data_IF_565367280289
#
_entry.id   IF_565367280289
#
_cell.length_a   1.000
_cell.length_b   1.000
_cell.length_c   1.000
_cell.angle_alpha   90.00
_cell.angle_beta   90.00
_cell.angle_gamma   90.00
#
_symmetry.space_group_name_H-M   'P 1'
#
loop_
_entity.id
_entity.type
_entity.pdbx_description
1 polymer ?
#
# COMPACT_ATOMS: atom_id res chain seq x y z
N UNK A 1 -18.18 -5.58 23.53
CA UNK A 1 -19.10 -4.37 24.37
C UNK A 1 -19.14 -3.41 24.07
N UNK A 2 -17.97 -2.39 24.23
CA UNK A 2 -17.32 -0.98 24.34
C UNK A 2 -17.31 -0.84 22.69
N UNK A 3 -16.66 -1.37 21.82
CA UNK A 3 -16.56 -0.69 20.42
C UNK A 3 -17.99 -1.27 19.32
N UNK A 4 -18.79 -2.32 19.81
CA UNK A 4 -20.02 -2.53 19.25
C UNK A 4 -20.87 -1.47 19.57
N UNK A 5 -21.33 -0.93 20.97
CA UNK A 5 -22.21 0.51 21.03
C UNK A 5 -21.67 1.51 20.36
N UNK A 6 -20.24 1.89 20.53
CA UNK A 6 -19.65 2.91 19.45
C UNK A 6 -20.55 3.04 17.81
N UNK A 7 -20.10 1.76 17.70
CA UNK A 7 -20.85 1.41 16.10
C UNK A 7 -22.08 1.45 15.32
N UNK A 8 -23.15 1.11 16.89
CA UNK A 8 -24.59 1.14 16.56
C UNK A 8 -24.48 2.81 16.81
N UNK A 9 -24.15 3.85 17.61
CA UNK A 9 -24.21 5.15 17.68
C UNK A 9 -23.76 5.96 16.67
N UNK A 10 -22.81 5.41 15.44
CA UNK A 10 -22.41 6.31 14.24
C UNK A 10 -23.31 5.49 13.15
N UNK A 11 -23.77 4.61 13.17
CA UNK A 11 -24.78 4.12 12.63
C UNK A 11 -26.13 4.37 12.73
N UNK A 12 -26.40 4.63 13.57
CA UNK A 12 -27.65 5.29 14.25
C UNK A 12 -27.73 6.88 14.09
N UNK A 13 -26.65 7.69 14.07
CA UNK A 13 -26.77 9.22 13.93
C UNK A 13 -26.57 9.02 12.04
N UNK A 14 -26.28 8.17 11.08
CA UNK A 14 -26.11 8.31 9.71
C UNK A 14 -27.70 8.27 9.07
N UNK A 15 -28.56 7.07 9.91
CA UNK A 15 -29.58 6.97 9.41
C UNK A 15 -30.59 8.04 9.47
N UNK A 16 -29.91 9.47 10.06
CA UNK A 16 -30.57 10.55 10.82
C UNK A 16 -30.26 12.24 9.64
N UNK A 17 -31.00 12.73 9.58
CA UNK A 17 -30.82 14.24 8.49
C UNK A 17 -30.74 14.85 9.37
N UNK A 18 -31.04 15.02 10.57
CA UNK A 18 -30.84 16.25 11.05
C UNK A 18 -30.57 15.74 13.07
N UNK A 19 -30.20 16.90 13.83
CA UNK A 19 -29.25 16.48 14.91
C UNK A 19 -30.30 16.05 15.72
N UNK A 20 -29.86 14.87 16.76
CA UNK A 20 -30.61 13.72 17.38
C UNK A 20 -29.60 14.02 18.79
N UNK A 21 -30.50 14.05 19.66
CA UNK A 21 -30.65 14.36 21.62
C UNK A 21 -30.33 12.88 21.96
N UNK A 22 -29.21 12.64 23.07
CA UNK A 22 -28.96 12.10 23.88
C UNK A 22 -29.55 11.01 23.97
N UNK A 23 -31.07 11.60 24.78
CA UNK A 23 -32.11 11.03 24.72
C UNK A 23 -33.04 9.87 23.68
N UNK A 24 -32.68 10.40 22.44
CA UNK A 24 -33.09 9.44 20.99
C UNK A 24 -32.10 8.01 20.99
N UNK A 25 -30.67 8.81 21.16
CA UNK A 25 -29.84 7.84 20.92
C UNK A 25 -29.69 6.82 22.16
N UNK A 26 -29.83 7.26 23.15
CA UNK A 26 -30.04 6.02 24.15
C UNK A 26 -31.48 5.46 24.21
N UNK A 27 -32.68 5.84 23.90
CA UNK A 27 -33.72 5.07 23.62
C UNK A 27 -32.96 3.85 22.49
N UNK A 28 -33.21 4.36 21.71
CA UNK A 28 -33.42 3.58 20.37
C UNK A 28 -31.89 2.56 20.63
N UNK A 29 -30.93 2.62 21.03
CA UNK A 29 -29.67 1.71 21.52
C UNK A 29 -29.96 1.14 23.02
N UNK A 30 -30.97 1.17 23.55
CA UNK A 30 -31.33 1.02 25.09
C UNK A 30 -30.16 1.21 26.31
N UNK A 31 -29.38 2.20 26.32
CA UNK A 31 -28.60 2.22 26.85
C UNK A 31 -28.63 3.84 27.53
N UNK A 32 -27.75 3.99 28.87
CA UNK A 32 -27.96 5.85 29.16
C UNK A 32 -27.54 7.05 28.60
N UNK A 33 -28.09 7.39 28.85
CA UNK A 33 -27.60 8.71 28.47
C UNK A 33 -26.31 9.14 28.79
N UNK A 34 -25.77 8.70 29.71
CA UNK A 34 -24.10 9.26 30.42
C UNK A 34 -23.49 7.99 29.55
N UNK A 35 -24.15 6.92 29.46
CA UNK A 35 -22.90 6.16 28.10
C UNK A 35 -22.78 6.56 26.62
N UNK A 36 -24.05 7.03 26.12
CA UNK A 36 -24.04 7.88 24.79
C UNK A 36 -22.85 8.85 25.08
N UNK A 37 -23.15 9.90 25.98
CA UNK A 37 -22.07 11.12 25.66
C UNK A 37 -20.70 10.89 26.05
N UNK A 38 -20.78 9.78 27.18
CA UNK A 38 -19.19 9.22 26.99
C UNK A 38 -19.01 8.85 25.64
N UNK A 39 -19.59 7.97 25.02
CA UNK A 39 -19.19 6.76 23.91
C UNK A 39 -18.71 8.47 22.97
N UNK A 40 -19.31 9.25 22.81
CA UNK A 40 -19.35 10.06 21.58
C UNK A 40 -18.13 11.07 21.85
N UNK A 41 -17.78 11.60 22.92
CA UNK A 41 -16.63 11.82 23.56
C UNK A 41 -15.53 10.86 22.99
N UNK A 42 -15.44 9.78 23.28
CA UNK A 42 -14.33 8.61 22.87
C UNK A 42 -13.84 8.83 21.46
N UNK A 43 -15.40 8.61 20.76
CA UNK A 43 -15.52 8.85 19.50
C UNK A 43 -14.64 10.04 18.68
N UNK A 44 -14.94 11.25 19.19
CA UNK A 44 -14.17 12.87 18.86
C UNK A 44 -12.89 12.51 19.10
N UNK A 45 -12.46 11.36 20.14
CA UNK A 45 -11.11 12.19 20.71
C UNK A 45 -10.01 10.90 19.99
N UNK A 46 -11.13 9.82 19.33
CA UNK A 46 -10.15 8.84 18.62
C UNK A 46 -9.17 8.94 17.23
N UNK A 47 -9.57 10.21 16.74
CA UNK A 47 -9.22 10.65 15.36
C UNK A 47 -8.09 11.97 15.60
N UNK A 48 -6.89 11.54 15.18
CA UNK A 48 -5.88 12.52 15.59
C UNK A 48 -5.91 13.62 13.93
N UNK A 49 -5.73 14.40 13.95
CA UNK A 49 -5.99 15.98 12.83
C UNK A 49 -7.40 16.38 13.34
N UNK A 50 -7.98 16.64 14.17
CA UNK A 50 -8.79 17.77 14.36
C UNK A 50 -9.75 17.62 13.57
N UNK A 51 -10.42 16.61 12.92
CA UNK A 51 -11.67 16.22 12.11
C UNK A 51 -12.89 15.25 13.01
N UNK A 52 -13.66 15.94 13.68
CA UNK A 52 -14.74 15.82 14.73
C UNK A 52 -15.63 15.05 13.90
N UNK A 53 -15.92 13.33 13.87
CA UNK A 53 -16.78 13.01 13.27
C UNK A 53 -17.92 13.09 13.37
N UNK A 54 -18.61 13.33 15.26
CA UNK A 54 -19.87 13.70 15.57
C UNK A 54 -19.59 15.25 15.54
N UNK A 55 -20.30 15.70 15.32
CA UNK A 55 -20.60 17.31 15.33
C UNK A 55 -21.85 17.51 16.74
N UNK A 56 -21.46 18.07 17.79
CA UNK A 56 -22.18 18.24 19.29
C UNK A 56 -22.44 19.91 19.44
N UNK A 57 -23.68 20.06 19.05
CA UNK A 57 -24.30 21.75 19.45
C UNK A 57 -25.05 21.69 20.47
N UNK A 58 -24.92 22.52 21.75
CA UNK A 58 -25.80 22.68 22.64
C UNK A 58 -27.23 23.26 22.89
N UNK A 59 -27.43 21.96 23.25
CA UNK A 59 -29.48 22.26 23.08
C UNK A 59 -29.71 21.57 21.78
N UNK A 60 -29.12 21.02 20.44
CA UNK A 60 -29.80 20.50 19.84
C UNK A 60 -29.34 19.11 19.26
N UNK A 61 -28.54 18.85 20.17
CA UNK A 61 -27.84 17.40 19.92
C UNK A 61 -26.50 16.77 19.27
N UNK A 62 -26.52 15.79 18.34
CA UNK A 62 -25.67 15.40 18.01
C UNK A 62 -25.65 14.99 16.27
N UNK A 63 -25.26 15.69 15.34
CA UNK A 63 -25.32 15.05 14.43
C UNK A 63 -23.86 14.53 13.51
N UNK A 64 -23.67 13.38 12.39
CA UNK A 64 -22.68 13.06 11.85
C UNK A 64 -21.80 13.85 10.91
N UNK A 65 -20.87 14.02 11.13
CA UNK A 65 -20.59 15.65 10.12
C UNK A 65 -20.40 15.44 8.88
N UNK A 66 -20.99 16.29 8.00
CA UNK A 66 -20.71 16.18 6.93
C UNK A 66 -20.46 16.02 6.20
N UNK A 67 -19.29 15.82 6.47
CA UNK A 67 -17.77 15.11 5.55
C UNK A 67 -17.25 13.97 5.54
N UNK A 68 -18.33 13.41 6.73
CA UNK A 68 -18.28 11.69 6.84
C UNK A 68 -19.68 11.31 6.06
N UNK A 69 -20.82 12.28 6.64
CA UNK A 69 -21.89 12.00 5.69
C UNK A 69 -21.83 11.67 3.99
N UNK A 70 -21.11 12.83 3.39
CA UNK A 70 -21.07 13.01 1.68
C UNK A 70 -19.95 12.14 1.61
N UNK A 71 -18.85 11.56 2.19
CA UNK A 71 -18.18 10.08 1.78
C UNK A 71 -19.44 8.56 1.91
N UNK A 72 -20.68 9.12 2.60
CA UNK A 72 -20.85 8.05 2.85
C UNK A 72 -22.43 7.81 1.31
N UNK A 73 -22.65 8.98 0.95
CA UNK A 73 -24.19 9.03 0.73
C UNK A 73 -23.76 9.81 -1.25
N UNK A 74 -22.24 9.90 -1.41
CA UNK A 74 -21.74 10.07 -3.14
C UNK A 74 -21.40 8.60 -3.50
N UNK A 75 -21.41 7.75 -2.84
CA UNK A 75 -20.76 6.54 -2.95
C UNK A 75 -21.29 5.14 -2.70
N UNK A 76 -22.07 4.22 -4.19
CA UNK A 76 -22.67 3.21 -3.62
C UNK A 76 -22.03 2.34 -2.72
N UNK A 77 -22.47 1.84 -1.80
CA UNK A 77 -22.36 0.42 -1.05
C UNK A 77 -21.09 0.00 -1.36
N UNK A 78 -21.11 -0.44 -2.90
CA UNK A 78 -19.90 -1.36 -3.63
C UNK A 78 -18.69 -0.85 -3.95
N UNK A 79 -19.29 0.43 -3.92
CA UNK A 79 -17.63 1.45 -4.08
C UNK A 79 -16.93 1.68 -2.94
N UNK A 80 -17.59 1.97 -1.79
CA UNK A 80 -17.27 2.18 -0.19
C UNK A 80 -16.25 0.65 -0.03
N UNK A 81 -16.93 -0.63 -0.11
CA UNK A 81 -16.49 -2.06 -0.22
C UNK A 81 -15.14 -2.24 -0.62
N UNK A 82 -15.49 -1.64 -1.98
CA UNK A 82 -14.36 -1.97 -2.27
C UNK A 82 -12.81 -0.81 -2.24
N UNK A 83 -13.07 -0.43 -2.04
CA UNK A 83 -11.89 1.02 -1.81
C UNK A 83 -11.18 0.39 -0.32
N UNK A 84 -12.08 -0.03 0.46
CA UNK A 84 -11.62 -0.56 1.54
C UNK A 84 -10.95 -1.61 1.30
N UNK A 85 -11.33 -2.50 0.82
CA UNK A 85 -10.37 -3.74 0.12
C UNK A 85 -9.30 -3.69 -0.39
N UNK A 86 -9.30 -2.53 -1.28
CA UNK A 86 -8.22 -2.03 -1.49
C UNK A 86 -7.56 -1.99 -0.99
N UNK A 87 -7.76 -1.03 -0.05
CA UNK A 87 -6.62 -0.56 1.21
C UNK A 87 -5.90 -1.61 1.70
N UNK A 88 -6.93 -2.65 2.13
CA UNK A 88 -6.42 -3.83 3.47
C UNK A 88 -5.27 -4.88 2.50
N UNK A 89 -5.80 -4.82 1.19
CA UNK A 89 -4.79 -5.80 0.02
C UNK A 89 -3.58 -5.05 -0.11
N UNK A 90 -3.36 -3.42 -0.06
CA UNK A 90 -1.82 -2.80 -0.22
C UNK A 90 -1.22 -2.81 1.24
N UNK A 91 -2.17 -2.60 2.26
CA UNK A 91 -0.89 -2.52 3.32
C UNK A 91 -0.77 -4.05 3.77
N UNK A 92 -1.63 -5.13 3.31
CA UNK A 92 -1.22 -6.48 3.34
C UNK A 92 -0.08 -7.03 2.81
N UNK A 93 0.37 -6.27 1.27
CA UNK A 93 1.14 -6.66 0.12
C UNK A 93 2.56 -6.14 0.52
N UNK A 94 2.45 -5.10 1.23
CA UNK A 94 3.36 -4.43 1.61
C UNK A 94 4.17 -5.11 3.01
N UNK A 95 3.29 -5.67 3.77
CA UNK A 95 3.81 -6.08 4.93
C UNK A 95 4.01 -7.46 4.51
N UNK A 96 3.89 -8.28 3.74
CA UNK A 96 4.53 -9.99 3.17
C UNK A 96 5.91 -9.99 3.75
N UNK A 97 5.88 -11.01 4.20
CA UNK A 97 5.43 -12.22 4.40
C UNK A 97 4.80 -11.84 6.36
N UNK A 98 5.39 -10.67 6.83
CA UNK A 98 4.04 -10.54 7.95
C UNK A 98 3.24 -10.85 7.85
N UNK A 99 2.73 -11.17 9.49
CA UNK A 99 1.11 -11.13 9.88
C UNK A 99 0.89 -9.96 10.86
N UNK A 100 -0.15 -9.32 9.93
CA UNK A 100 -0.77 -8.01 10.73
C UNK A 100 -2.03 -8.75 11.31
N UNK A 101 -2.49 -7.90 12.45
CA UNK A 101 -3.66 -8.01 13.41
C UNK A 101 -4.56 -8.00 12.79
N UNK A 102 -5.82 -8.17 11.73
CA UNK A 102 -6.96 -8.57 11.84
C UNK A 102 -7.88 -7.28 12.55
N UNK A 103 -7.86 -6.59 13.62
CA UNK A 103 -8.14 -5.62 14.16
C UNK A 103 -7.42 -4.14 13.85
N UNK A 104 -6.25 -4.26 14.07
CA UNK A 104 -5.13 -2.82 13.18
C UNK A 104 -5.70 -2.63 11.51
N UNK A 105 -5.74 -3.64 11.06
CA UNK A 105 -6.21 -3.23 9.89
C UNK A 105 -7.56 -3.19 9.52
N UNK A 106 -8.54 -3.22 10.42
CA UNK A 106 -9.88 -2.66 9.86
C UNK A 106 -10.54 -1.40 11.24
N UNK A 107 -9.42 -0.92 11.53
CA UNK A 107 -9.70 0.22 13.18
C UNK A 107 -10.51 1.53 12.65
N UNK A 108 -9.21 1.40 11.16
CA UNK A 108 -9.59 2.78 10.74
C UNK A 108 -11.31 2.92 9.54
N UNK A 109 -11.88 1.73 9.91
CA UNK A 109 -12.94 1.87 8.67
C UNK A 109 -14.10 1.24 10.09
N UNK A 110 -14.06 1.31 10.99
CA UNK A 110 -15.07 1.25 11.77
C UNK A 110 -16.24 0.05 11.55
N UNK A 111 -15.80 -1.15 10.83
CA UNK A 111 -16.70 -2.08 10.34
C UNK A 111 -16.98 -2.72 11.21
N UNK A 112 -18.24 -4.14 11.26
CA UNK A 112 -18.24 -4.98 11.82
C UNK A 112 -17.74 -6.28 11.42
N UNK A 113 -17.69 -7.49 12.48
CA UNK A 113 -17.03 -9.19 11.84
C UNK A 113 -17.44 -9.50 11.07
N UNK A 114 -18.73 -9.00 10.86
CA UNK A 114 -19.79 -9.96 9.59
C UNK A 114 -19.32 -9.30 7.58
N UNK A 115 -19.06 -7.78 8.11
CA UNK A 115 -18.51 -6.87 6.97
C UNK A 115 -16.86 -7.77 7.14
N UNK A 116 -16.25 -7.38 8.14
CA UNK A 116 -14.92 -8.76 7.71
C UNK A 116 -14.95 -9.67 7.17
N UNK A 117 -15.48 -10.73 7.48
CA UNK A 117 -15.88 -11.93 7.02
C UNK A 117 -16.17 -11.91 5.25
N UNK A 118 -17.06 -10.69 4.91
CA UNK A 118 -17.52 -11.32 3.38
C UNK A 118 -16.41 -9.88 2.72
N UNK A 119 -15.36 -8.90 3.09
CA UNK A 119 -14.17 -8.53 2.70
C UNK A 119 -13.24 -9.56 2.12
N UNK A 120 -13.00 -10.56 3.05
CA UNK A 120 -12.29 -11.48 3.45
C UNK A 120 -12.53 -12.27 1.86
N UNK A 121 -13.70 -12.65 1.37
CA UNK A 121 -13.85 -13.38 0.15
C UNK A 121 -13.05 -12.90 -0.72
N UNK A 122 -13.82 -11.67 -0.89
CA UNK A 122 -13.51 -10.26 -2.03
C UNK A 122 -12.11 -10.18 -2.11
N UNK A 123 -11.32 -10.40 -0.57
CA UNK A 123 -9.94 -10.20 -1.05
C UNK A 123 -8.94 -11.48 -1.43
N UNK A 124 -10.01 -12.37 -0.87
CA UNK A 124 -9.07 -13.89 -1.14
C UNK A 124 -9.44 -13.76 -3.07
N UNK A 125 -10.07 -13.70 -3.49
CA UNK A 125 -10.92 -13.98 -4.94
C UNK A 125 -9.81 -12.57 -5.56
N UNK A 126 -9.76 -11.85 -5.32
CA UNK A 126 -9.10 -11.00 -5.94
C UNK A 126 -7.34 -11.20 -5.97
N UNK A 127 -6.67 -11.56 -4.79
CA UNK A 127 -5.45 -11.86 -4.90
C UNK A 127 -4.86 -13.04 -5.77
N UNK A 128 -6.33 -14.08 -6.00
CA UNK A 128 -5.89 -14.98 -6.80
C UNK A 128 -5.45 -14.96 -8.20
N UNK A 129 -6.09 -13.30 -8.39
CA UNK A 129 -5.04 -12.99 -9.91
C UNK A 129 -3.36 -13.45 -9.84
N UNK A 130 -2.64 -12.87 -9.26
CA UNK A 130 -1.54 -13.25 -8.80
C UNK A 130 -0.88 -14.36 -8.27
N UNK A 131 -2.02 -15.74 -7.69
CA UNK A 131 -1.66 -16.89 -7.25
C UNK A 131 -1.19 -16.52 -5.89
N UNK A 132 -1.74 -15.36 -5.33
CA UNK A 132 -1.93 -14.92 -3.69
C UNK A 132 -2.33 -15.44 -2.63
N UNK A 133 -2.46 -16.14 -2.11
CA UNK A 133 -3.76 -16.65 -1.18
C UNK A 133 -3.39 -15.98 -0.15
N UNK A 134 -4.84 -15.39 0.84
CA UNK A 134 -4.86 -14.87 1.97
C UNK A 134 -4.76 -15.83 3.01
N UNK A 135 -3.95 -16.09 4.31
CA UNK A 135 -3.79 -16.53 5.32
C UNK A 135 -4.49 -16.34 6.34
N UNK A 136 -4.97 -16.94 6.92
CA UNK A 136 -5.47 -16.49 8.56
C UNK A 136 -4.64 -17.46 9.43
N UNK A 137 -4.55 -17.03 10.47
CA UNK A 137 -4.12 -17.33 11.87
C UNK A 137 -4.14 -16.67 13.06
N UNK A 138 -4.81 -17.17 13.95
CA UNK A 138 -5.18 -16.88 15.26
C UNK A 138 -5.27 -15.17 15.33
N UNK A 139 -6.45 -14.64 14.81
CA UNK A 139 -6.89 -13.29 14.52
C UNK A 139 -5.51 -12.30 13.79
N UNK A 140 -4.53 -12.71 13.21
CA UNK A 140 -4.05 -11.99 12.03
C UNK A 140 -4.27 -12.44 10.62
N UNK A 141 -4.13 -12.01 9.82
CA UNK A 141 -3.94 -11.95 8.51
C UNK A 141 -2.75 -11.75 7.65
N UNK A 142 -2.30 -12.34 6.84
CA UNK A 142 -1.19 -12.36 5.69
C UNK A 142 -1.35 -12.73 4.56
N UNK A 143 -0.42 -12.46 3.50
CA UNK A 143 -0.36 -12.69 2.17
C UNK A 143 0.54 -14.23 1.73
N UNK A 144 0.36 -14.93 1.50
CA UNK A 144 1.78 -15.90 1.37
C UNK A 144 1.48 -16.37 -0.36
N UNK A 145 2.79 -16.31 -0.40
CA UNK A 145 2.85 -16.63 -2.37
C UNK A 145 4.61 -16.45 -2.21
N UNK A 146 4.57 -16.49 -4.10
CA UNK A 146 6.35 -16.14 -4.14
C UNK A 146 6.19 -14.50 -3.68
N UNK A 147 7.56 -14.35 -3.98
CA UNK A 147 8.28 -12.68 -3.88
C UNK A 147 7.94 -12.13 -4.94
N UNK A 148 7.93 -12.82 -6.25
CA UNK A 148 8.00 -11.77 -7.53
C UNK A 148 6.43 -11.59 -7.60
N UNK A 149 5.32 -12.41 -7.25
CA UNK A 149 4.08 -12.22 -7.13
C UNK A 149 3.42 -11.77 -6.18
N UNK A 150 4.23 -11.56 -5.37
CA UNK A 150 4.05 -10.58 -4.31
C UNK A 150 4.63 -8.83 -4.48
N UNK A 151 5.16 -8.90 -5.45
CA UNK A 151 6.06 -7.52 -6.07
C UNK A 151 5.28 -7.41 -7.34
N UNK A 152 4.72 -8.39 -7.97
CA UNK A 152 4.10 -7.57 -9.44
C UNK A 152 2.72 -7.22 -9.09
N UNK A 153 1.61 -7.89 -7.63
CA UNK A 153 0.77 -7.25 -6.87
C UNK A 153 0.50 -6.08 -6.97
N UNK A 154 2.10 -5.56 -5.98
CA UNK A 154 2.24 -4.04 -5.55
C UNK A 154 2.41 -3.37 -6.99
N UNK A 155 2.89 -3.77 -7.64
CA UNK A 155 2.92 -3.34 -9.26
C UNK A 155 1.90 -2.63 -9.62
N UNK A 156 1.03 -3.63 -10.07
CA UNK A 156 -0.48 -3.93 -10.62
C UNK A 156 -1.40 -2.50 -9.37
N UNK A 157 -1.39 -3.05 -8.09
CA UNK A 157 -2.49 -2.35 -7.15
C UNK A 157 -2.53 -1.18 -6.77
N UNK A 158 -0.64 -0.88 -6.53
CA UNK A 158 -0.39 0.66 -5.61
C UNK A 158 0.12 1.96 -6.49
N UNK A 159 0.59 1.34 -7.57
CA UNK A 159 1.43 1.74 -8.71
C UNK A 159 0.59 2.13 -10.31
N UNK A 160 -0.46 1.09 -10.04
CA UNK A 160 -1.33 1.07 -11.60
C UNK A 160 -0.70 1.38 -12.71
N UNK A 161 0.67 0.73 -12.38
CA UNK A 161 1.66 0.18 -13.86
C UNK A 161 0.77 -0.37 -15.24
N UNK A 162 0.02 -1.22 -15.23
CA UNK A 162 -1.17 -0.83 -16.27
C UNK A 162 -2.10 -0.45 -16.68
N UNK A 163 -1.71 0.98 -16.55
CA UNK A 163 -2.33 2.20 -16.72
C UNK A 163 -2.01 3.68 -16.82
N UNK A 164 -0.48 3.71 -16.06
CA UNK A 164 0.18 4.78 -16.56
C UNK A 164 1.51 4.37 -16.99
N UNK A 165 1.41 4.68 -17.96
CA UNK A 165 2.59 5.24 -18.91
C UNK A 165 3.76 6.32 -18.74
N UNK A 166 4.02 6.69 -17.71
CA UNK A 166 4.36 8.07 -17.39
C UNK A 166 5.30 8.39 -16.02
N UNK A 167 6.21 8.25 -15.86
CA UNK A 167 6.89 8.27 -14.45
C UNK A 167 6.16 9.76 -13.76
N UNK A 168 5.48 10.41 -14.56
CA UNK A 168 5.43 11.72 -14.14
C UNK A 168 3.76 11.41 -13.76
N UNK A 169 3.14 10.53 -13.83
CA UNK A 169 1.45 9.98 -12.80
C UNK A 169 2.13 9.77 -11.68
N UNK A 170 3.12 9.11 -11.81
CA UNK A 170 3.80 7.98 -10.16
C UNK A 170 4.35 9.51 -9.35
N UNK A 171 4.57 10.79 -9.61
CA UNK A 171 5.11 11.67 -9.14
C UNK A 171 3.64 12.68 -8.33
N UNK A 172 2.28 12.40 -8.77
CA UNK A 172 1.78 13.05 -7.96
C UNK A 172 1.31 11.71 -7.11
N UNK A 173 1.15 10.66 -7.26
CA UNK A 173 0.76 10.11 -6.33
C UNK A 173 1.54 9.94 -5.25
N UNK A 174 3.12 9.83 -5.24
CA UNK A 174 4.26 9.57 -4.35
C UNK A 174 4.09 11.10 -3.47
N UNK A 175 3.77 11.84 -4.08
CA UNK A 175 3.75 13.62 -3.06
C UNK A 175 2.41 13.49 -2.03
N UNK A 176 1.05 12.75 -2.27
CA UNK A 176 0.60 12.43 -1.01
C UNK A 176 0.98 11.43 0.14
N UNK A 177 1.83 10.98 0.12
CA UNK A 177 2.76 10.01 1.31
C UNK A 177 3.73 10.62 2.11
N UNK A 178 4.57 11.30 1.54
CA UNK A 178 5.98 11.88 2.27
C UNK A 178 6.65 12.87 1.34
N UNK A 179 5.84 14.16 0.92
CA UNK A 179 5.85 15.52 0.50
C UNK A 179 7.02 14.84 -0.87
N UNK A 180 6.82 14.00 -1.53
CA UNK A 180 7.65 13.42 -2.91
C UNK A 180 9.30 13.12 -2.77
N UNK A 181 9.59 12.98 -1.15
CA UNK A 181 11.32 12.84 -1.13
C UNK A 181 11.47 11.25 -1.56
N UNK A 182 10.96 10.60 -0.93
CA UNK A 182 11.01 8.83 -1.71
C UNK A 182 10.89 9.02 -3.26
N UNK A 183 10.16 9.30 -3.80
CA UNK A 183 9.99 9.37 -5.04
C UNK A 183 11.39 10.00 -5.53
N UNK A 184 11.84 11.37 -5.27
CA UNK A 184 12.98 12.61 -5.52
C UNK A 184 14.10 11.14 -5.48
N UNK A 185 14.25 10.60 -4.07
CA UNK A 185 15.34 9.98 -4.10
C UNK A 185 15.39 8.34 -5.47
N UNK A 186 14.14 7.82 -5.32
CA UNK A 186 14.34 6.87 -6.59
C UNK A 186 14.75 6.87 -7.83
N UNK A 187 14.12 8.32 -8.51
CA UNK A 187 14.99 9.01 -9.78
C UNK A 187 16.19 8.76 -9.53
N UNK A 188 16.71 9.71 -8.29
CA UNK A 188 17.94 9.58 -8.24
C UNK A 188 18.83 8.20 -9.03
N UNK A 189 18.41 7.23 -8.01
CA UNK A 189 19.10 6.26 -8.54
C UNK A 189 19.01 5.56 -9.47
N UNK A 190 17.94 5.84 -10.10
CA UNK A 190 17.91 5.29 -11.47
C UNK A 190 18.43 6.20 -12.46
N UNK A 191 18.83 7.74 -12.47
CA UNK A 191 19.88 8.83 -12.78
C UNK A 191 21.32 8.30 -12.69
N UNK A 192 21.43 7.73 -11.56
CA UNK A 192 22.97 7.00 -10.76
C UNK A 192 23.13 5.34 -12.01
N UNK A 193 21.79 4.71 -11.63
CA UNK A 193 21.95 3.36 -12.54
C UNK A 193 22.38 3.92 -13.90
N UNK A 194 22.07 4.74 -14.92
CA UNK A 194 22.10 5.18 -15.95
C UNK A 194 23.45 5.79 -16.33
N UNK A 195 23.70 6.88 -15.37
CA UNK A 195 25.08 7.16 -15.60
C UNK A 195 26.50 5.84 -15.92
N UNK A 196 26.36 5.84 -14.47
CA UNK A 196 27.01 4.62 -14.02
C UNK A 196 27.40 3.27 -14.99
N UNK A 197 26.15 2.78 -15.76
CA UNK A 197 26.24 1.66 -16.73
C UNK A 197 26.62 2.47 -18.15
N UNK A 198 26.64 3.56 -18.44
CA UNK A 198 27.07 4.75 -19.83
C UNK A 198 25.58 4.16 -20.74
N UNK A 199 24.15 4.28 -20.15
CA UNK A 199 22.85 3.10 -21.15
C UNK A 199 21.77 4.14 -20.33
N UNK A 200 20.82 4.28 -21.35
CA UNK A 200 19.97 5.21 -21.16
C UNK A 200 19.03 4.30 -20.86
N UNK A 201 18.08 4.08 -19.52
CA UNK A 201 17.24 3.39 -18.60
C UNK A 201 15.70 3.62 -19.03
N UNK A 202 14.95 3.20 -20.63
CA UNK A 202 13.79 3.53 -21.17
C UNK A 202 12.75 2.93 -20.60
N UNK A 203 11.42 3.32 -20.70
CA UNK A 203 9.76 2.75 -20.60
C UNK A 203 10.28 1.11 -21.83
N UNK A 204 10.25 0.10 -20.52
CA UNK A 204 9.02 0.09 -19.87
C UNK A 204 9.99 -0.24 -18.39
N UNK A 205 11.45 -0.11 -18.92
CA UNK A 205 12.62 -0.29 -17.55
C UNK A 205 12.82 0.49 -16.52
N UNK A 206 12.59 1.53 -16.89
CA UNK A 206 12.83 2.80 -16.18
C UNK A 206 11.71 2.82 -14.85
N UNK A 207 10.24 2.05 -14.91
CA UNK A 207 9.12 2.14 -14.59
C UNK A 207 9.29 0.78 -13.62
N UNK A 208 9.75 -0.31 -13.99
CA UNK A 208 9.82 -1.44 -13.27
C UNK A 208 10.72 -0.86 -12.56
N UNK A 209 12.11 -0.50 -12.66
CA UNK A 209 13.30 -0.07 -11.54
C UNK A 209 12.43 1.04 -10.68
N UNK A 210 12.12 2.20 -10.86
CA UNK A 210 11.07 2.33 -10.02
C UNK A 210 10.18 1.83 -8.97
N UNK A 211 9.33 1.49 -9.71
CA UNK A 211 8.72 0.28 -9.02
C UNK A 211 9.32 0.17 -8.15
N UNK A 212 10.49 -1.30 -8.28
CA UNK A 212 11.12 -2.47 -7.29
C UNK A 212 11.80 -1.38 -6.29
N UNK A 213 12.24 0.43 -6.56
CA UNK A 213 13.23 0.72 -5.70
C UNK A 213 11.75 1.19 -4.88
N UNK A 214 11.25 1.99 -5.21
CA UNK A 214 10.19 2.80 -4.31
C UNK A 214 9.16 2.02 -3.27
N UNK A 215 9.06 0.58 -3.77
CA UNK A 215 8.50 -0.57 -3.19
C UNK A 215 9.43 -1.11 -1.89
N UNK A 216 10.21 -1.02 -2.27
CA UNK A 216 11.79 -1.48 -1.71
C UNK A 216 12.20 -0.19 0.03
N UNK A 217 11.85 0.66 -0.31
CA UNK A 217 11.64 1.97 0.70
C UNK A 217 9.98 1.84 1.08
N UNK A 218 9.37 1.66 0.86
CA UNK A 218 7.75 1.10 1.64
C UNK A 218 8.03 0.37 2.20
N UNK A 219 8.72 -0.85 1.35
CA UNK A 219 8.55 -1.84 2.78
C UNK A 219 9.41 -1.56 3.55
N UNK A 220 10.70 -1.42 3.70
CA UNK A 220 11.35 -0.71 5.22
C UNK A 220 10.75 -0.17 5.74
N UNK A 221 10.51 0.99 5.59
CA UNK A 221 9.64 2.48 5.93
C UNK A 221 8.67 1.38 7.12
N UNK A 222 7.76 0.74 7.06
CA UNK A 222 6.61 0.48 7.40
C UNK A 222 6.72 -0.64 8.08
N UNK A 223 7.46 -1.45 7.54
CA UNK A 223 7.83 -2.95 8.96
C UNK A 223 8.84 -3.05 8.97
N UNK A 224 10.12 -2.39 9.20
CA UNK A 224 11.60 -2.19 9.20
C UNK A 224 12.54 -3.65 9.58
N UNK A 225 12.17 -4.91 9.45
CA UNK A 225 12.59 -6.07 9.36
C UNK A 225 11.97 -6.88 8.47
N UNK A 226 12.10 -6.81 7.33
CA UNK A 226 11.58 -8.15 6.51
C UNK A 226 12.87 -8.48 5.72
N UNK A 227 12.89 -10.03 6.51
CA UNK A 227 13.95 -10.58 6.47
C UNK A 227 13.03 -11.49 5.01
N UNK A 228 13.32 -11.81 4.06
CA UNK A 228 13.08 -12.33 2.63
C UNK A 228 14.10 -13.11 2.69
N UNK A 229 13.94 -14.40 3.51
CA UNK A 229 14.26 -15.37 3.38
C UNK A 229 13.70 -16.42 2.31
N UNK A 230 13.79 -16.29 0.73
CA UNK A 230 13.46 -16.87 0.00
C UNK A 230 14.55 -17.35 -0.64
N UNK A 231 14.76 -18.74 -0.56
CA UNK A 231 16.65 -19.19 -1.31
C UNK A 231 16.74 -18.40 -2.19
N UNK A 232 18.00 -17.86 -2.37
CA UNK A 232 18.61 -17.19 -3.88
C UNK A 232 18.88 -18.49 -4.53
N UNK A 233 17.80 -18.17 -6.08
CA UNK A 233 17.79 -18.82 -7.05
C UNK A 233 19.98 -19.05 -7.29
N UNK A 234 19.76 -20.62 -7.19
CA UNK A 234 21.41 -20.79 -7.82
C UNK A 234 22.04 -20.52 -9.24
N UNK A 235 20.49 -19.73 -10.09
CA UNK A 235 21.20 -19.76 -11.30
C UNK A 235 21.88 -18.10 -11.09
N UNK A 236 21.68 -17.28 -10.25
CA UNK A 236 22.60 -16.04 -9.76
C UNK A 236 24.05 -15.66 -9.86
N UNK A 237 24.24 -16.91 -9.22
CA UNK A 237 25.85 -16.84 -9.34
C UNK A 237 26.74 -16.75 -10.65
N UNK A 238 26.19 -17.58 -11.81
CA UNK A 238 26.22 -17.37 -13.01
C UNK A 238 26.32 -16.09 -13.53
N UNK A 239 25.46 -15.56 -13.54
CA UNK A 239 24.60 -14.21 -13.98
C UNK A 239 25.44 -12.85 -13.77
N UNK A 240 25.95 -13.05 -12.41
CA UNK A 240 26.45 -11.83 -11.58
C UNK A 240 28.20 -11.89 -12.25
N UNK A 241 28.11 -13.14 -12.33
CA UNK A 241 29.61 -13.35 -13.43
C UNK A 241 29.74 -13.02 -14.65
N UNK A 242 29.08 -12.89 -15.31
CA UNK A 242 28.60 -12.47 -16.48
C UNK A 242 28.22 -11.00 -17.12
N UNK A 243 27.80 -10.07 -15.52
CA UNK A 243 28.01 -9.01 -15.42
C UNK A 243 28.06 -8.18 -14.25
N UNK A 244 29.33 -8.09 -13.98
CA UNK A 244 29.69 -7.97 -12.60
C UNK A 244 29.91 -5.96 -12.30
N UNK A 245 29.29 -5.01 -13.77
CA UNK A 245 29.41 -3.83 -13.81
C UNK A 245 28.12 -3.74 -13.34
N UNK A 246 27.14 -4.11 -13.47
CA UNK A 246 25.54 -4.37 -13.48
C UNK A 246 25.21 -4.59 -11.66
N UNK A 247 25.71 -5.75 -11.39
CA UNK A 247 25.59 -6.25 -10.08
C UNK A 247 26.41 -4.94 -8.95
N UNK A 248 27.50 -4.57 -9.39
CA UNK A 248 27.94 -3.22 -8.76
C UNK A 248 27.45 -2.18 -8.33
N UNK A 249 26.51 -1.69 -9.63
CA UNK A 249 25.54 -0.57 -9.59
C UNK A 249 24.44 -0.93 -8.46
N UNK A 250 23.78 -2.01 -9.26
CA UNK A 250 22.79 -2.39 -7.72
C UNK A 250 23.22 -2.82 -6.74
N UNK A 251 24.39 -2.71 -6.20
CA UNK A 251 24.62 -3.12 -5.05
C UNK A 251 24.73 -1.41 -4.52
N UNK A 252 25.23 -1.08 -5.38
CA UNK A 252 25.63 0.70 -4.40
C UNK A 252 24.32 0.93 -4.40
N UNK A 253 23.05 1.21 -5.17
CA UNK A 253 21.47 2.01 -5.08
C UNK A 253 20.80 1.03 -4.02
N UNK A 254 21.28 -0.26 -3.27
CA UNK A 254 20.84 -0.79 -2.16
C UNK A 254 21.52 -0.15 -1.38
N UNK A 255 22.75 -0.06 -1.15
CA UNK A 255 23.50 0.43 0.12
C UNK A 255 23.15 1.81 0.20
N UNK A 256 22.79 2.70 -0.86
CA UNK A 256 22.10 3.80 -0.90
C UNK A 256 20.68 4.09 -0.23
N UNK A 257 19.91 3.17 -0.81
CA UNK A 257 18.76 2.85 0.30
C UNK A 257 18.64 2.69 1.44
N UNK A 258 19.89 1.75 2.03
CA UNK A 258 20.15 1.44 3.39
C UNK A 258 20.34 3.06 4.23
N UNK A 259 21.45 3.06 3.69
CA UNK A 259 21.61 4.45 4.00
C UNK A 259 20.86 6.05 4.25
N UNK A 260 19.95 5.95 3.18
CA UNK A 260 18.80 7.02 3.25
C UNK A 260 17.53 6.52 4.20
N UNK A 261 17.19 5.46 4.45
CA UNK A 261 16.03 4.48 5.54
C UNK A 261 16.70 4.54 6.33
N UNK A 262 17.56 4.34 6.41
CA UNK A 262 18.76 3.82 8.32
C UNK A 262 18.52 2.91 8.79
N UNK A 263 18.58 1.24 7.35
CA UNK A 263 18.40 0.05 7.69
C UNK A 263 19.33 -0.19 6.73
N UNK A 264 19.59 -1.36 7.03
CA UNK A 264 20.72 -2.40 5.77
C UNK A 264 19.72 -3.16 5.42
N UNK A 265 19.59 -2.95 4.19
CA UNK A 265 18.49 -3.76 3.41
C UNK A 265 19.06 -5.38 2.99
N UNK A 266 18.52 -6.47 2.94
CA UNK A 266 19.39 -7.67 2.73
C UNK A 266 19.90 -7.93 1.79
N UNK A 267 20.82 -8.93 1.00
CA UNK A 267 21.57 -9.04 0.00
C UNK A 267 20.77 -9.50 -0.79
N UNK A 268 19.54 -10.17 -0.74
CA UNK A 268 18.34 -10.60 -1.65
C UNK A 268 17.99 -9.96 -2.77
N UNK A 269 17.83 -8.24 -1.83
CA UNK A 269 17.56 -7.41 -2.68
C UNK A 269 18.52 -6.75 -3.64
N UNK A 270 19.82 -6.73 -3.58
CA UNK A 270 20.35 -6.84 -5.19
C UNK A 270 20.35 -7.36 -6.18
N UNK A 271 20.30 -9.05 -5.30
CA UNK A 271 19.95 -10.19 -6.67
C UNK A 271 18.42 -9.50 -7.47
N UNK A 272 17.16 -9.17 -6.72
CA UNK A 272 16.30 -8.89 -7.57
C UNK A 272 16.52 -7.73 -8.00
N UNK A 273 17.16 -6.14 -7.62
CA UNK A 273 17.27 -5.41 -8.48
C UNK A 273 18.33 -5.76 -9.86
N UNK A 274 19.40 -6.69 -9.62
CA UNK A 274 19.75 -6.93 -11.15
C UNK A 274 19.16 -8.10 -11.93
N UNK A 275 17.92 -8.69 -11.34
CA UNK A 275 17.31 -9.44 -12.38
C UNK A 275 16.63 -7.95 -13.90
N UNK A 276 15.73 -7.34 -12.70
CA UNK A 276 15.66 -5.89 -13.86
C UNK A 276 16.37 -5.05 -14.53
N UNK A 277 17.26 -4.89 -13.88
CA UNK A 277 18.48 -3.81 -14.58
C UNK A 277 19.19 -5.02 -15.15
N UNK A 278 19.62 -6.12 -15.69
CA UNK A 278 19.83 -6.92 -16.62
C UNK A 278 18.94 -7.30 -17.69
N UNK A 279 17.80 -7.50 -17.75
CA UNK A 279 16.51 -7.17 -18.87
C UNK A 279 16.80 -6.03 -19.02
N UNK A 280 16.95 -4.81 -18.40
CA UNK A 280 16.64 -3.41 -19.33
C UNK A 280 18.00 -3.22 -20.82
N UNK A 281 19.39 -4.16 -20.28
CA UNK A 281 20.42 -4.15 -20.64
C UNK A 281 20.57 -4.80 -22.39
N UNK A 282 20.07 -5.85 -21.80
CA UNK A 282 20.13 -6.81 -23.31
C UNK A 282 18.89 -6.07 -24.24
N UNK A 283 17.69 -5.58 -23.71
CA UNK A 283 16.67 -4.70 -24.53
C UNK A 283 17.96 -3.69 -25.51
N UNK A 284 18.60 -2.68 -24.82
CA UNK A 284 19.18 -1.88 -25.07
C UNK A 284 20.53 -2.34 -26.50
N UNK A 285 20.86 -3.03 -25.78
CA UNK A 285 21.83 -4.41 -26.83
C UNK A 285 21.25 -4.85 -28.24
N UNK A 286 20.04 -5.49 -27.85
CA UNK A 286 19.29 -5.15 -29.49
C UNK A 286 19.03 -4.40 -30.24
N UNK A 287 18.43 -3.00 -29.88
CA UNK A 287 18.30 -1.88 -30.19
C UNK A 287 19.02 -1.34 -31.00
N UNK A 288 20.35 -0.91 -30.11
CA UNK A 288 21.52 -0.77 -30.84
C UNK A 288 22.07 -1.53 -32.04
N UNK A 289 21.80 -2.94 -32.15
CA UNK A 289 22.15 -3.92 -33.34
C UNK A 289 20.92 -3.63 -34.21
N UNK A 290 19.93 -3.47 -34.15
CA UNK A 290 19.06 -2.86 -35.27
C UNK A 290 19.14 -1.81 -35.52
N UNK A 291 19.48 -0.44 -34.77
CA UNK A 291 20.19 0.89 -35.54
C UNK A 291 20.61 0.71 -36.59
N UNK A 292 21.86 -0.09 -36.24
CA UNK A 292 23.07 0.19 -36.99
C UNK A 292 23.17 -0.83 -38.28
N UNK A 293 22.09 -1.83 -38.36
CA UNK A 293 21.54 -3.01 -39.30
C UNK A 293 20.81 -1.26 -40.42
N UNK A 294 19.99 -0.90 -39.76
CA UNK A 294 18.84 0.32 -40.64
C UNK A 294 19.92 1.08 -41.33
N UNK A 295 20.84 1.91 -40.92
CA UNK A 295 22.03 2.85 -41.19
C UNK A 295 23.06 2.39 -42.16
N UNK A 296 22.49 0.90 -42.74
CA UNK A 296 23.62 0.21 -43.40
C UNK A 296 22.91 -0.24 -44.41
N UNK A 297 21.86 -0.06 -45.27
CA UNK A 297 21.17 0.06 -46.05
C UNK A 297 21.11 1.69 -46.92
#
# INVERSE_FOLDING_TARGET
MKRQLNQEIVNYLNNQSDFVTSDQIALALNVSKATVTRRIVEINQSKEGGCQPILSERGRGYKLSPGIILRLEDRAEESIAEERCNEIIKELLFASPKRLRTYELYEKFYVSESVIAKDRTIIADKLAKWHLVLVRSNRHMSISGTEKDIRSAIMETVLNLNQTTDISALEEYCKGINNGDDFLFTIQQIEYASTALDMVINYPYNISLFAHIYVLIERIRLYRHLSLHESTPSLLYEEKMFSPEIYSVCKKIVDNIGIYVGIIPDESEVVYLFEYLSTARISNEEKKKLMFLSLAR
#
